data_IF_715735587435
#
_entry.id   IF_715735587435
#
_cell.length_a   1.000
_cell.length_b   1.000
_cell.length_c   1.000
_cell.angle_alpha   90.00
_cell.angle_beta   90.00
_cell.angle_gamma   90.00
#
_symmetry.space_group_name_H-M   'P 1'
#
loop_
_entity.id
_entity.type
_entity.pdbx_description
1 polymer ?
#
# COMPACT_ATOMS: atom_id res chain seq x y z
N UNK A 1 -63.12 -27.79 46.32
CA UNK A 1 -61.64 -28.07 45.99
C UNK A 1 -60.68 -27.44 44.68
N UNK A 2 -61.51 -27.86 43.80
CA UNK A 2 -61.03 -27.77 42.40
C UNK A 2 -60.69 -26.21 42.16
N UNK A 3 -61.94 -25.16 42.55
CA UNK A 3 -62.15 -24.10 41.94
C UNK A 3 -60.80 -23.08 42.84
N UNK A 4 -60.29 -23.37 44.18
CA UNK A 4 -59.59 -22.86 44.96
C UNK A 4 -58.02 -23.13 44.12
N UNK A 5 -57.86 -24.29 43.51
CA UNK A 5 -56.65 -24.60 43.02
C UNK A 5 -56.20 -23.80 41.11
N UNK A 6 -58.06 -23.55 40.85
CA UNK A 6 -57.91 -22.87 39.37
C UNK A 6 -56.97 -21.30 40.02
N UNK A 7 -57.70 -20.79 41.02
CA UNK A 7 -57.40 -19.53 41.19
C UNK A 7 -55.80 -19.13 41.47
N UNK A 8 -55.60 -20.45 42.42
CA UNK A 8 -53.90 -19.95 42.80
C UNK A 8 -53.27 -20.09 40.99
N UNK A 9 -53.58 -21.06 40.48
CA UNK A 9 -52.80 -21.34 39.14
C UNK A 9 -52.76 -20.18 38.12
N UNK A 10 -53.85 -19.75 38.18
CA UNK A 10 -53.50 -17.88 37.01
C UNK A 10 -53.25 -17.37 37.70
N UNK A 11 -53.34 -16.95 39.52
CA UNK A 11 -52.35 -15.94 40.45
C UNK A 11 -50.79 -16.22 39.94
N UNK A 12 -50.46 -17.32 39.91
CA UNK A 12 -48.91 -17.87 39.73
C UNK A 12 -48.86 -17.50 38.51
N UNK A 13 -49.27 -17.90 37.48
CA UNK A 13 -48.59 -17.35 35.89
C UNK A 13 -48.98 -15.97 35.55
N UNK A 14 -50.03 -15.36 36.50
CA UNK A 14 -50.03 -13.77 36.37
C UNK A 14 -48.32 -13.13 36.81
N UNK A 15 -48.14 -13.54 37.87
CA UNK A 15 -47.00 -13.23 38.57
C UNK A 15 -45.86 -13.70 37.65
N UNK A 16 -45.30 -14.65 37.07
CA UNK A 16 -44.53 -15.36 36.49
C UNK A 16 -44.23 -14.21 35.07
N UNK A 17 -45.86 -13.89 34.14
CA UNK A 17 -45.84 -13.45 32.96
C UNK A 17 -45.24 -11.69 33.88
N UNK A 18 -45.20 -10.99 35.05
CA UNK A 18 -45.04 -9.52 35.27
C UNK A 18 -43.29 -10.08 35.53
N UNK A 19 -42.79 -10.95 36.13
CA UNK A 19 -41.58 -10.98 36.15
C UNK A 19 -41.01 -10.82 34.93
N UNK A 20 -41.24 -11.99 33.87
CA UNK A 20 -40.84 -12.01 32.24
C UNK A 20 -40.97 -11.45 31.82
N UNK A 21 -41.83 -10.36 31.74
CA UNK A 21 -42.27 -9.45 30.80
C UNK A 21 -41.00 -8.29 31.59
N UNK A 22 -41.23 -7.49 32.64
CA UNK A 22 -39.86 -6.75 33.45
C UNK A 22 -38.42 -7.34 32.98
N UNK A 23 -38.28 -8.23 33.28
CA UNK A 23 -36.84 -8.71 32.51
C UNK A 23 -36.63 -8.50 30.73
N UNK A 24 -37.66 -8.63 30.28
CA UNK A 24 -37.46 -8.57 28.60
C UNK A 24 -37.55 -6.48 28.87
N UNK A 25 -37.89 -5.78 29.21
CA UNK A 25 -37.79 -4.51 29.17
C UNK A 25 -36.26 -4.09 29.61
N UNK A 26 -35.81 -4.76 30.71
CA UNK A 26 -33.96 -4.68 31.06
C UNK A 26 -33.35 -4.87 29.82
N UNK A 27 -33.57 -6.02 29.19
CA UNK A 27 -32.83 -6.75 28.40
C UNK A 27 -32.79 -5.38 26.94
N UNK A 28 -34.02 -4.77 26.68
CA UNK A 28 -33.64 -3.95 25.49
C UNK A 28 -33.56 -2.81 25.99
N UNK A 29 -33.24 -2.53 27.01
CA UNK A 29 -32.12 -1.02 27.03
C UNK A 29 -30.58 -1.13 27.40
N UNK A 30 -30.49 -2.73 27.17
CA UNK A 30 -29.07 -3.45 26.49
C UNK A 30 -28.48 -3.07 25.75
N UNK A 31 -28.91 -1.87 24.61
CA UNK A 31 -28.18 -1.35 23.63
C UNK A 31 -26.93 -0.34 23.75
N UNK A 32 -26.13 -0.92 24.66
CA UNK A 32 -25.17 0.29 24.76
C UNK A 32 -24.29 0.68 23.08
N UNK A 33 -24.16 -0.27 22.49
CA UNK A 33 -23.02 -0.19 21.58
C UNK A 33 -23.45 0.76 20.14
N UNK A 34 -24.56 0.85 19.55
CA UNK A 34 -25.08 1.79 18.95
C UNK A 34 -24.66 3.21 18.09
N UNK A 35 -23.86 3.69 18.48
CA UNK A 35 -23.21 4.94 18.46
C UNK A 35 -21.80 4.44 18.38
N UNK A 36 -20.89 4.15 19.41
CA UNK A 36 -19.95 3.16 18.89
C UNK A 36 -19.75 2.77 17.85
N UNK A 37 -20.84 1.60 17.49
CA UNK A 37 -20.54 1.13 16.05
C UNK A 37 -21.04 2.03 14.86
N UNK A 38 -21.39 2.94 15.05
CA UNK A 38 -21.67 4.00 14.15
C UNK A 38 -20.11 4.79 14.03
N UNK A 39 -19.67 5.14 14.79
CA UNK A 39 -18.58 5.55 15.39
C UNK A 39 -17.16 4.74 14.36
N UNK A 40 -17.15 3.08 14.61
CA UNK A 40 -16.30 2.29 14.03
C UNK A 40 -16.38 2.84 11.97
N UNK A 41 -17.96 2.28 11.80
CA UNK A 41 -18.36 2.13 11.10
C UNK A 41 -18.02 3.85 9.65
N UNK A 42 -18.35 5.04 10.42
CA UNK A 42 -17.45 5.73 9.70
C UNK A 42 -16.29 6.00 9.88
N UNK A 43 -15.71 5.77 10.70
CA UNK A 43 -13.51 5.72 10.70
C UNK A 43 -13.16 4.47 9.53
N UNK A 44 -14.22 3.61 9.43
CA UNK A 44 -14.13 2.03 8.34
C UNK A 44 -14.01 2.76 6.83
N UNK A 45 -15.57 3.67 6.70
CA UNK A 45 -15.80 4.11 5.51
C UNK A 45 -14.84 5.22 5.26
N UNK A 46 -14.06 5.83 6.26
CA UNK A 46 -13.20 7.31 5.91
C UNK A 46 -12.48 6.52 5.54
N UNK A 47 -11.45 5.24 6.10
CA UNK A 47 -10.11 4.55 5.50
C UNK A 47 -10.88 4.14 4.26
N UNK A 48 -11.63 3.50 3.91
CA UNK A 48 -12.03 3.04 2.39
C UNK A 48 -12.09 3.85 1.59
N UNK A 49 -12.69 5.43 1.96
CA UNK A 49 -12.56 6.55 0.48
C UNK A 49 -10.69 7.00 0.47
N UNK A 50 -10.15 7.06 1.59
CA UNK A 50 -8.89 7.37 1.23
C UNK A 50 -8.03 6.66 0.58
N UNK A 51 -8.04 5.11 0.74
CA UNK A 51 -7.65 4.23 0.05
C UNK A 51 -8.26 4.55 -1.44
N UNK A 52 -9.41 4.17 -1.60
CA UNK A 52 -10.12 4.49 -3.17
C UNK A 52 -9.67 5.76 -4.03
N UNK A 53 -9.15 6.87 -3.17
CA UNK A 53 -9.03 8.08 -3.77
C UNK A 53 -7.40 7.89 -3.91
N UNK A 54 -6.47 7.13 -2.95
CA UNK A 54 -5.01 6.81 -3.27
C UNK A 54 -4.76 5.77 -4.43
N UNK A 55 -5.76 4.97 -4.93
CA UNK A 55 -5.78 4.33 -5.56
C UNK A 55 -5.81 5.05 -7.19
N UNK A 56 -7.01 5.50 -6.88
CA UNK A 56 -7.00 6.60 -7.94
C UNK A 56 -6.34 7.08 -8.39
N UNK A 57 -5.37 8.36 -7.86
CA UNK A 57 -4.21 8.70 -7.73
C UNK A 57 -3.15 8.05 -8.12
N UNK A 58 -2.91 6.66 -8.16
CA UNK A 58 -1.74 6.02 -8.26
C UNK A 58 -2.07 5.39 -10.15
N UNK A 59 -3.00 5.01 -10.18
CA UNK A 59 -3.98 4.63 -11.60
C UNK A 59 -3.75 5.96 -12.57
N UNK A 60 -3.76 7.14 -12.02
CA UNK A 60 -3.21 8.17 -12.44
C UNK A 60 -2.42 8.80 -12.94
N UNK A 61 -1.33 8.27 -11.96
CA UNK A 61 0.18 8.35 -12.27
C UNK A 61 0.58 7.11 -13.32
N UNK A 62 0.12 6.12 -13.38
CA UNK A 62 0.68 5.37 -14.47
C UNK A 62 0.13 5.50 -15.48
N UNK A 63 -1.06 6.02 -15.76
CA UNK A 63 -1.45 6.35 -16.85
C UNK A 63 -1.20 7.57 -17.46
N UNK A 64 -0.20 8.93 -16.95
CA UNK A 64 0.42 9.76 -16.95
C UNK A 64 2.29 9.10 -17.64
N UNK A 65 2.59 8.37 -16.90
CA UNK A 65 3.90 7.46 -17.37
C UNK A 65 3.99 6.73 -18.72
N UNK A 66 2.68 5.96 -18.66
CA UNK A 66 2.55 5.50 -19.90
C UNK A 66 2.17 6.64 -21.28
N UNK A 67 1.78 7.79 -20.54
CA UNK A 67 1.14 8.58 -22.28
C UNK A 67 3.24 9.18 -22.46
N UNK A 68 3.48 9.34 -21.47
CA UNK A 68 4.88 9.97 -21.51
C UNK A 68 6.25 9.01 -21.89
N UNK A 69 5.97 8.08 -21.93
CA UNK A 69 6.61 6.40 -22.44
C UNK A 69 6.45 6.31 -23.78
N UNK A 70 5.11 6.49 -24.24
CA UNK A 70 4.79 6.31 -25.83
C UNK A 70 5.02 7.22 -26.46
N UNK A 71 4.97 8.87 -25.87
CA UNK A 71 5.79 9.96 -26.56
C UNK A 71 7.13 9.93 -27.02
N UNK A 72 8.16 9.30 -25.62
CA UNK A 72 9.12 9.01 -25.94
C UNK A 72 9.53 7.96 -27.25
N UNK A 73 8.65 6.84 -27.31
CA UNK A 73 8.71 5.71 -28.38
C UNK A 73 8.62 6.15 -29.75
N UNK A 74 7.34 7.16 -29.95
CA UNK A 74 7.40 7.62 -30.97
C UNK A 74 8.59 8.40 -31.55
N UNK A 75 9.55 9.07 -30.51
CA UNK A 75 10.51 10.16 -30.85
C UNK A 75 11.46 9.34 -31.44
N UNK A 76 11.88 8.53 -30.80
CA UNK A 76 12.80 7.07 -31.38
C UNK A 76 12.64 6.90 -32.30
N UNK A 77 11.28 6.21 -32.57
CA UNK A 77 11.16 5.84 -33.95
C UNK A 77 11.19 7.16 -34.92
N UNK A 78 10.78 8.09 -34.87
CA UNK A 78 10.91 9.28 -35.66
C UNK A 78 12.83 9.69 -35.97
N UNK A 79 13.27 9.00 -34.93
CA UNK A 79 15.00 9.22 -35.17
C UNK A 79 15.46 7.99 -36.07
N UNK A 80 14.72 6.59 -35.80
CA UNK A 80 15.19 5.53 -36.30
C UNK A 80 14.44 5.89 -37.91
N UNK A 81 13.66 6.06 -38.16
CA UNK A 81 12.87 6.49 -39.93
C UNK A 81 14.15 7.21 -40.42
N UNK A 82 14.53 8.53 -39.43
CA UNK A 82 15.66 9.71 -40.66
C UNK A 82 16.86 9.01 -40.99
N UNK A 83 17.39 8.16 -39.48
CA UNK A 83 18.90 7.61 -40.03
C UNK A 83 18.55 6.51 -41.06
N UNK A 84 16.97 5.73 -41.14
CA UNK A 84 17.24 4.70 -42.45
C UNK A 84 17.41 5.18 -43.98
N UNK A 85 16.87 6.56 -43.69
CA UNK A 85 16.70 7.59 -45.00
C UNK A 85 18.39 7.81 -45.69
N UNK A 86 19.14 8.34 -44.05
CA UNK A 86 20.35 8.29 -44.65
C UNK A 86 21.29 7.44 -44.68
N UNK A 87 20.81 6.16 -44.10
CA UNK A 87 21.33 5.11 -45.20
C UNK A 87 21.48 4.61 -46.69
N UNK A 88 19.90 4.95 -47.12
CA UNK A 88 19.53 4.80 -48.44
C UNK A 88 20.28 6.29 -49.25
N UNK A 89 21.03 6.92 -48.77
CA UNK A 89 22.06 7.16 -49.93
C UNK A 89 23.60 7.01 -50.00
N UNK A 90 23.23 5.55 -50.48
CA UNK A 90 24.76 5.05 -51.32
C UNK A 90 25.55 6.52 -51.83
N UNK A 91 26.45 6.61 -51.17
CA UNK A 91 27.75 7.08 -51.82
C UNK A 91 27.89 6.68 -52.79
N UNK A 92 27.61 6.71 -54.04
CA UNK A 92 28.67 6.07 -54.88
C UNK A 92 29.70 6.73 -55.55
N UNK A 93 30.66 6.80 -54.38
CA UNK A 93 31.93 6.89 -54.77
C UNK A 93 32.52 6.36 -56.14
N UNK A 94 32.33 7.34 -56.67
CA UNK A 94 32.78 7.36 -58.22
C UNK A 94 34.61 6.65 -57.71
N UNK A 95 35.01 5.14 -58.14
CA UNK A 95 36.00 4.80 -58.55
C UNK A 95 37.06 4.94 -59.33
N UNK A 96 37.29 6.20 -59.44
CA UNK A 96 38.31 7.01 -60.60
C UNK A 96 39.01 8.31 -59.69
N UNK A 97 40.35 7.60 -59.02
CA UNK A 97 41.31 8.79 -58.40
C UNK A 97 42.35 7.48 -57.80
N UNK A 98 43.15 6.74 -58.48
CA UNK A 98 44.27 6.25 -57.85
C UNK A 98 45.06 7.46 -57.52
N UNK A 99 44.89 8.17 -56.38
CA UNK A 99 46.35 8.82 -55.73
C UNK A 99 46.97 7.79 -54.67
N UNK A 100 48.21 7.38 -55.10
CA UNK A 100 48.95 6.45 -54.07
C UNK A 100 49.52 7.73 -53.44
N UNK A 101 49.14 7.88 -52.13
CA UNK A 101 49.50 8.55 -50.71
C UNK A 101 50.73 7.61 -49.99
N UNK A 102 52.02 7.73 -49.84
CA UNK A 102 52.85 7.32 -48.96
C UNK A 102 52.48 7.50 -47.58
N UNK A 103 52.27 6.44 -47.10
CA UNK A 103 51.69 6.58 -45.73
C UNK A 103 53.11 7.46 -44.81
N UNK A 104 52.94 8.21 -43.88
CA UNK A 104 53.55 8.49 -43.01
C UNK A 104 52.68 7.78 -41.57
N UNK A 105 54.06 7.08 -41.05
CA UNK A 105 53.71 6.06 -39.43
C UNK A 105 53.89 7.41 -38.89
N UNK A 106 52.87 7.86 -38.26
CA UNK A 106 53.14 8.22 -36.79
C UNK A 106 51.57 7.72 -36.01
N UNK A 107 52.05 6.73 -34.84
CA UNK A 107 51.14 6.88 -33.75
C UNK A 107 50.69 7.64 -33.04
N UNK A 108 49.04 7.80 -33.59
CA UNK A 108 48.04 8.70 -32.36
C UNK A 108 47.54 7.64 -31.78
N UNK A 109 48.08 7.94 -30.76
CA UNK A 109 47.20 7.11 -29.26
C UNK A 109 45.61 8.12 -29.00
N UNK A 110 44.51 6.95 -29.32
CA UNK A 110 43.44 7.18 -29.62
C UNK A 110 42.58 6.93 -28.23
N UNK A 111 41.80 8.11 -27.57
CA UNK A 111 41.45 7.71 -26.11
C UNK A 111 40.34 6.44 -26.81
N UNK A 112 41.11 5.38 -25.82
CA UNK A 112 39.38 4.59 -25.57
C UNK A 112 38.20 4.67 -25.22
N UNK A 113 37.11 4.65 -26.16
CA UNK A 113 36.02 4.87 -26.17
C UNK A 113 35.64 3.87 -25.60
N UNK A 114 34.71 3.75 -24.29
CA UNK A 114 34.70 2.97 -23.80
C UNK A 114 32.81 2.45 -23.93
N UNK A 115 32.62 1.38 -24.61
CA UNK A 115 31.67 1.10 -24.75
C UNK A 115 30.77 0.78 -24.27
N UNK A 116 29.76 2.17 -23.82
CA UNK A 116 28.28 1.39 -22.58
C UNK A 116 28.02 0.34 -23.31
N UNK A 117 27.97 -0.59 -22.38
CA UNK A 117 26.95 -1.66 -22.79
C UNK A 117 25.94 -1.75 -21.87
N UNK A 118 25.16 -1.74 -23.17
CA UNK A 118 23.36 -2.02 -23.26
C UNK A 118 23.64 -2.92 -23.01
N UNK A 119 23.63 -3.36 -21.82
CA UNK A 119 22.90 -4.51 -20.84
C UNK A 119 21.91 -3.84 -20.21
N UNK A 120 20.82 -4.67 -21.31
CA UNK A 120 19.03 -4.41 -20.73
C UNK A 120 19.65 -4.83 -19.37
N UNK A 121 19.10 -4.17 -18.59
CA UNK A 121 18.94 -4.42 -16.91
C UNK A 121 17.67 -5.00 -16.78
N UNK A 122 17.64 -6.03 -16.89
CA UNK A 122 17.14 -6.88 -16.02
C UNK A 122 16.50 -6.73 -14.64
N UNK A 123 16.03 -6.20 -13.97
CA UNK A 123 15.88 -6.31 -13.06
C UNK A 123 15.74 -7.59 -12.42
N UNK A 124 16.56 -7.91 -11.74
CA UNK A 124 16.95 -9.13 -11.10
C UNK A 124 15.74 -9.28 -9.73
N UNK A 125 14.99 -9.91 -9.60
CA UNK A 125 14.31 -9.99 -9.10
C UNK A 125 14.91 -10.85 -7.71
N UNK A 126 15.39 -10.11 -6.52
CA UNK A 126 15.99 -10.47 -5.44
C UNK A 126 15.28 -11.02 -4.84
N UNK A 127 14.67 -12.71 -4.31
CA UNK A 127 14.01 -13.04 -3.72
C UNK A 127 15.31 -14.00 -3.13
N UNK A 128 15.53 -13.71 -1.40
CA UNK A 128 16.22 -14.61 -0.55
C UNK A 128 18.05 -14.21 -0.80
N UNK A 129 18.62 -13.68 0.57
CA UNK A 129 19.46 -14.34 1.75
C UNK A 129 20.64 -14.58 1.43
N UNK A 130 21.38 -14.63 2.45
CA UNK A 130 21.12 -14.05 4.01
C UNK A 130 22.83 -13.80 4.13
N UNK A 131 23.52 -12.96 5.55
CA UNK A 131 25.07 -13.35 6.40
C UNK A 131 25.36 -12.53 5.74
N UNK A 132 26.07 -11.03 6.70
CA UNK A 132 26.07 -11.31 8.13
C UNK A 132 26.59 -10.05 9.03
N UNK A 133 26.03 -9.48 9.74
CA UNK A 133 26.52 -9.10 11.31
C UNK A 133 25.69 -9.29 12.20
N UNK A 134 26.34 -9.93 13.13
CA UNK A 134 25.48 -11.00 14.08
C UNK A 134 25.23 -10.02 15.16
N UNK A 135 24.49 -10.24 16.73
CA UNK A 135 24.13 -10.56 17.81
C UNK A 135 23.42 -9.46 18.11
N UNK A 136 22.00 -9.77 18.94
CA UNK A 136 21.63 -10.05 19.85
C UNK A 136 20.30 -10.76 19.71
N UNK A 137 19.92 -12.36 20.56
CA UNK A 137 18.91 -12.90 20.95
C UNK A 137 17.40 -12.43 20.79
N UNK A 138 16.40 -12.85 19.69
CA UNK A 138 15.38 -13.42 20.05
C UNK A 138 14.45 -14.00 19.06
N UNK A 139 14.71 -15.46 18.79
CA UNK A 139 13.18 -15.98 18.46
C UNK A 139 11.98 -15.44 18.65
N UNK A 140 11.04 -14.92 17.54
CA UNK A 140 10.05 -15.11 17.48
C UNK A 140 9.66 -14.26 16.49
N UNK A 141 9.25 -15.45 15.31
CA UNK A 141 8.35 -15.29 14.35
C UNK A 141 6.71 -15.36 14.63
N UNK A 142 6.16 -14.25 13.37
CA UNK A 142 4.84 -13.59 14.54
C UNK A 142 5.02 -12.24 15.05
N UNK A 143 5.81 -11.40 14.65
CA UNK A 143 5.75 -10.11 15.39
C UNK A 143 5.43 -8.88 14.57
N UNK A 144 5.78 -8.74 13.66
CA UNK A 144 6.09 -7.40 12.57
C UNK A 144 4.49 -6.85 12.89
N UNK A 145 3.35 -7.14 12.87
CA UNK A 145 2.24 -6.15 13.05
C UNK A 145 1.75 -5.88 13.79
N UNK A 146 2.57 -6.81 15.42
CA UNK A 146 2.48 -6.04 16.48
C UNK A 146 3.06 -4.94 16.88
N UNK A 147 4.38 -5.11 16.31
CA UNK A 147 5.37 -3.66 16.04
C UNK A 147 4.97 -2.36 15.95
N UNK A 148 3.98 -2.58 14.99
CA UNK A 148 3.06 -1.03 14.44
C UNK A 148 2.02 -0.66 15.04
N UNK A 149 1.09 -1.60 15.53
CA UNK A 149 0.06 -1.75 16.67
C UNK A 149 0.32 -0.75 18.22
N UNK A 150 1.55 -1.88 18.42
CA UNK A 150 1.39 -1.24 19.49
C UNK A 150 2.79 -0.22 19.55
N UNK A 151 3.70 0.45 18.71
CA UNK A 151 3.98 1.85 18.75
C UNK A 151 3.12 2.92 18.73
N UNK A 152 2.07 2.57 17.43
CA UNK A 152 0.53 3.78 17.29
C UNK A 152 0.42 3.52 19.33
N UNK A 153 -0.22 2.50 20.07
CA UNK A 153 -0.85 2.67 21.12
C UNK A 153 0.23 3.49 22.31
N UNK A 154 1.64 3.44 22.08
CA UNK A 154 2.41 3.73 22.83
C UNK A 154 2.71 5.07 22.71
N UNK A 155 2.87 6.01 21.63
CA UNK A 155 2.65 7.67 20.96
C UNK A 155 1.11 7.96 21.41
N UNK A 156 0.43 6.96 21.61
CA UNK A 156 -1.02 7.62 21.56
C UNK A 156 -1.47 7.83 23.14
N UNK A 157 -0.84 7.14 24.02
CA UNK A 157 -0.77 7.17 25.44
C UNK A 157 0.15 8.61 25.88
N UNK A 158 0.77 9.02 25.11
CA UNK A 158 1.87 9.50 25.04
C UNK A 158 1.17 11.12 25.17
N UNK A 159 -0.14 10.96 24.36
CA UNK A 159 -0.69 12.35 23.99
C UNK A 159 -0.48 12.79 22.74
N UNK A 160 0.76 11.84 21.79
CA UNK A 160 0.53 12.69 20.45
C UNK A 160 -0.80 12.43 19.86
N UNK A 161 -1.15 13.83 18.62
CA UNK A 161 -2.00 13.32 17.51
C UNK A 161 -2.25 12.36 16.63
N UNK A 162 -2.89 11.94 16.28
CA UNK A 162 -3.20 10.58 15.46
C UNK A 162 -2.81 11.52 14.24
N UNK A 163 -2.59 12.39 13.65
CA UNK A 163 -1.34 13.18 12.68
C UNK A 163 0.04 13.09 13.06
N UNK A 164 0.45 13.47 14.10
CA UNK A 164 1.83 13.26 14.34
C UNK A 164 1.92 11.62 14.55
N UNK A 165 1.33 10.65 15.05
CA UNK A 165 1.55 9.51 15.15
C UNK A 165 1.66 8.92 13.42
N UNK A 166 0.84 8.88 12.85
CA UNK A 166 1.10 8.41 11.43
C UNK A 166 1.87 9.17 10.39
N UNK A 167 2.64 10.36 10.85
CA UNK A 167 3.39 10.99 10.40
C UNK A 167 4.76 10.30 10.91
N UNK A 168 4.98 10.13 12.25
CA UNK A 168 6.16 9.30 12.83
C UNK A 168 6.62 8.10 12.42
N UNK A 169 5.03 7.34 12.28
CA UNK A 169 5.27 5.87 11.87
C UNK A 169 4.95 5.39 10.15
N UNK A 170 4.57 6.89 9.74
CA UNK A 170 5.11 7.02 8.05
C UNK A 170 3.62 5.73 7.34
N UNK A 171 3.08 5.79 8.53
CA UNK A 171 1.11 4.91 8.39
C UNK A 171 0.42 6.06 8.20
N UNK A 172 -1.28 5.41 7.17
CA UNK A 172 -2.40 6.52 7.31
C UNK A 172 -2.80 7.14 8.72
N UNK A 173 -3.48 7.90 8.31
CA UNK A 173 -4.16 8.91 9.45
C UNK A 173 -5.23 7.93 9.98
N UNK A 174 -6.32 7.55 9.05
CA UNK A 174 -6.96 6.14 9.25
C UNK A 174 -6.61 4.87 9.40
N UNK A 175 -5.58 4.53 9.42
CA UNK A 175 -4.90 3.32 9.97
C UNK A 175 -4.31 3.58 11.66
N UNK A 176 -3.66 4.73 11.78
CA UNK A 176 -3.68 5.09 13.09
C UNK A 176 -5.37 5.33 14.14
N UNK A 177 -6.28 5.88 13.59
CA UNK A 177 -7.24 5.64 13.85
C UNK A 177 -8.06 4.60 14.13
N UNK A 178 -8.03 3.80 13.36
CA UNK A 178 -8.68 2.29 13.46
C UNK A 178 -7.93 1.16 14.44
N UNK A 179 -6.30 1.89 14.22
CA UNK A 179 -5.62 1.04 15.51
C UNK A 179 -6.29 1.54 16.97
N UNK A 180 -6.17 2.68 16.95
CA UNK A 180 -6.71 3.28 18.56
C UNK A 180 -8.16 3.29 18.80
N UNK A 181 -9.01 3.03 17.73
CA UNK A 181 -10.39 2.58 18.41
C UNK A 181 -10.51 1.03 18.71
N UNK A 182 -9.52 0.39 17.82
CA UNK A 182 -9.88 -1.20 17.96
C UNK A 182 -9.67 -1.35 19.56
N UNK A 183 -8.09 -0.51 19.92
CA UNK A 183 -7.73 -0.66 21.51
C UNK A 183 -8.42 -0.16 22.50
N UNK A 184 -8.82 0.80 22.41
CA UNK A 184 -9.88 1.20 23.41
C UNK A 184 -10.82 0.57 23.42
N UNK A 185 -11.72 -0.11 22.22
CA UNK A 185 -12.76 -1.14 22.84
C UNK A 185 -12.29 -2.45 22.89
N UNK A 186 -11.13 -3.11 22.88
CA UNK A 186 -10.81 -4.02 23.92
C UNK A 186 -10.85 -3.91 25.70
N UNK A 187 -10.63 -2.68 25.78
CA UNK A 187 -10.47 -2.60 27.18
C UNK A 187 -11.17 -2.21 28.14
N UNK A 188 -12.58 -1.83 27.71
CA UNK A 188 -13.80 -2.23 28.07
C UNK A 188 -14.20 -3.80 28.38
#
# INVERSE_FOLDING_TARGET
>A
MDFVLLVLGVGVMGIAYILFSKERKNISKKAPNSDEIKELESIIERHFLELQEENHKQNQAYLSDIAFLHKKVNTLEAKLRNLENYKKIDVKIDATNEYEIEAPTQSARYPHRQYVNNNSEYLPIDTESTQDLSNDNSDYDKSDENGIHSQVLILYKQGYSVEEIAKELNIMCGEAQLIIGLHNKNSI
#
